data_IF_381659612560
#
_entry.id   IF_381659612560
#
_cell.length_a   1.000
_cell.length_b   1.000
_cell.length_c   1.000
_cell.angle_alpha   90.00
_cell.angle_beta   90.00
_cell.angle_gamma   90.00
#
_symmetry.space_group_name_H-M   'P 1'
#
loop_
_entity.id
_entity.type
_entity.pdbx_description
1 polymer ?
#
# COMPACT_ATOMS: atom_id res chain seq x y z
N UNK A 1 28.60 -21.23 1.40
CA UNK A 1 28.87 -20.06 0.67
C UNK A 1 28.68 -18.95 1.34
N UNK A 2 28.97 -18.15 2.33
CA UNK A 2 28.32 -17.16 3.08
C UNK A 2 28.64 -15.61 1.84
N UNK A 3 26.98 -15.50 2.04
CA UNK A 3 26.45 -14.64 1.01
C UNK A 3 27.28 -13.68 1.62
N UNK A 4 27.54 -12.48 0.84
CA UNK A 4 28.64 -11.15 1.56
C UNK A 4 27.07 -10.14 1.53
N UNK A 5 26.62 -9.95 2.54
CA UNK A 5 24.96 -9.37 2.48
C UNK A 5 25.76 -7.82 1.72
N UNK A 6 24.80 -6.90 0.86
CA UNK A 6 25.23 -5.94 0.34
C UNK A 6 25.29 -5.10 1.17
N UNK A 7 25.90 -4.09 0.99
CA UNK A 7 25.96 -2.53 1.51
C UNK A 7 24.90 -2.15 1.47
N UNK A 8 24.16 -0.82 2.10
CA UNK A 8 23.08 0.08 2.40
C UNK A 8 22.61 0.77 1.63
N UNK A 9 23.46 1.22 0.06
CA UNK A 9 23.14 1.72 -0.83
C UNK A 9 22.39 0.63 -1.79
N UNK A 10 23.23 -0.05 -1.72
CA UNK A 10 23.12 -1.11 -2.93
C UNK A 10 21.95 -2.04 -2.49
N UNK A 11 22.48 -2.58 -1.59
CA UNK A 11 20.77 -3.07 -1.02
C UNK A 11 19.57 -2.48 -1.21
N UNK A 12 19.37 -1.00 -0.90
CA UNK A 12 18.03 -0.03 -1.33
C UNK A 12 17.91 0.11 -2.74
N UNK A 13 19.09 -0.05 -3.70
CA UNK A 13 19.01 0.46 -5.09
C UNK A 13 18.57 -0.68 -5.69
N UNK A 14 18.70 -2.21 -5.53
CA UNK A 14 18.50 -3.26 -5.53
C UNK A 14 16.82 -3.60 -5.61
N UNK A 15 16.50 -3.46 -4.19
CA UNK A 15 14.85 -3.23 -3.86
C UNK A 15 14.13 -2.64 -4.54
N UNK A 16 14.51 -1.04 -5.06
CA UNK A 16 14.44 -0.13 -5.99
C UNK A 16 13.99 -0.86 -7.92
N UNK A 17 14.63 -1.20 -7.80
CA UNK A 17 15.08 -1.79 -9.32
C UNK A 17 13.90 -3.14 -9.70
N UNK A 18 14.14 -3.85 -8.31
CA UNK A 18 13.50 -5.04 -7.99
C UNK A 18 11.83 -4.58 -8.37
N UNK A 19 11.44 -3.94 -7.46
CA UNK A 19 9.98 -2.99 -7.39
C UNK A 19 9.74 -2.59 -8.68
N UNK A 20 10.43 -1.88 -9.60
CA UNK A 20 10.01 -1.87 -11.12
C UNK A 20 9.51 -2.26 -11.97
N UNK A 21 10.88 -3.85 -11.66
CA UNK A 21 10.72 -4.87 -12.69
C UNK A 21 9.63 -5.49 -12.25
N UNK A 22 8.77 -5.72 -11.22
CA UNK A 22 7.64 -6.26 -10.93
C UNK A 22 6.41 -5.71 -11.22
N UNK A 23 6.78 -4.50 -11.18
CA UNK A 23 5.45 -3.42 -11.51
C UNK A 23 4.39 -3.12 -10.12
N UNK A 24 5.72 -3.12 -9.09
CA UNK A 24 5.19 -2.71 -7.78
C UNK A 24 5.64 -1.57 -7.05
N UNK A 25 4.36 -0.54 -6.77
CA UNK A 25 4.69 0.70 -6.02
C UNK A 25 5.06 0.58 -4.54
N UNK A 26 6.47 0.66 -4.40
CA UNK A 26 7.16 0.73 -3.59
C UNK A 26 7.38 2.41 -2.86
N UNK A 27 6.50 2.89 -2.07
CA UNK A 27 6.69 4.74 -1.43
C UNK A 27 8.25 4.71 -0.94
N UNK A 28 8.49 3.95 -0.16
CA UNK A 28 10.09 4.32 0.41
C UNK A 28 10.55 2.79 0.57
N UNK A 29 11.97 2.76 0.41
CA UNK A 29 12.59 1.72 1.10
C UNK A 29 13.29 2.06 2.33
N UNK A 30 13.89 1.10 2.97
CA UNK A 30 14.39 1.78 4.30
C UNK A 30 14.89 0.61 4.82
N UNK A 31 16.40 1.19 5.01
CA UNK A 31 17.57 -0.05 5.80
C UNK A 31 17.66 0.36 7.28
N UNK A 32 17.15 -0.70 8.13
CA UNK A 32 17.40 -1.07 9.17
C UNK A 32 18.06 -1.44 10.05
N UNK A 33 18.46 -1.62 10.77
CA UNK A 33 19.50 -2.62 11.94
C UNK A 33 18.48 -2.48 13.37
N UNK A 34 18.10 -4.12 13.41
CA UNK A 34 17.41 -4.75 14.67
C UNK A 34 17.92 -5.58 15.30
N UNK A 35 17.50 -6.23 16.22
CA UNK A 35 18.22 -7.29 17.64
C UNK A 35 18.87 -8.24 16.27
N UNK A 36 18.62 -9.21 15.10
CA UNK A 36 18.87 -9.51 15.06
C UNK A 36 20.16 -9.38 13.19
N UNK A 37 20.53 -7.90 13.69
CA UNK A 37 21.69 -7.54 12.56
C UNK A 37 20.09 -6.52 11.15
N UNK A 38 21.02 -6.23 10.02
CA UNK A 38 20.29 -5.33 9.15
C UNK A 38 19.19 -6.09 8.52
N UNK A 39 18.33 -5.13 8.12
CA UNK A 39 17.36 -5.71 7.25
C UNK A 39 16.64 -4.18 6.54
N UNK A 40 15.93 -4.80 5.29
CA UNK A 40 15.41 -3.35 4.48
C UNK A 40 13.47 -3.62 4.93
N UNK A 41 13.15 -2.19 5.20
CA UNK A 41 11.67 -2.56 5.30
C UNK A 41 11.03 -1.47 3.81
N UNK A 42 10.11 -2.62 3.04
CA UNK A 42 9.88 -1.76 1.95
C UNK A 42 7.66 -1.31 2.75
N UNK A 43 7.89 0.08 2.00
CA UNK A 43 6.54 0.73 2.59
C UNK A 43 5.74 0.62 1.20
N UNK A 44 4.60 -0.40 0.95
CA UNK A 44 3.56 -0.30 0.28
C UNK A 44 2.48 0.72 0.28
N UNK A 45 1.32 0.97 0.09
CA UNK A 45 0.82 1.81 0.52
C UNK A 45 -0.57 1.04 1.88
N UNK A 46 -0.58 -0.20 1.63
CA UNK A 46 -0.81 -1.06 2.49
C UNK A 46 -0.13 -2.38 3.29
N UNK A 47 -0.73 -3.04 4.32
CA UNK A 47 -0.14 -4.19 4.45
C UNK A 47 -0.31 -4.90 3.93
N UNK A 48 -2.10 -5.09 3.67
CA UNK A 48 -2.30 -6.12 2.68
C UNK A 48 -2.14 -6.48 1.33
N UNK A 49 -1.71 -4.86 0.33
CA UNK A 49 -0.73 -4.71 -0.59
C UNK A 49 0.30 -5.59 -0.48
N UNK A 50 1.57 -5.58 0.74
CA UNK A 50 2.50 -6.38 0.66
C UNK A 50 2.61 -7.95 0.92
N UNK A 51 1.23 -8.25 1.60
CA UNK A 51 0.85 -9.49 2.16
C UNK A 51 0.71 -10.37 0.34
N UNK A 52 0.03 -9.73 -0.74
CA UNK A 52 -0.08 -10.26 -1.56
C UNK A 52 1.11 -10.22 -2.36
N UNK A 53 1.90 -9.78 -2.06
CA UNK A 53 3.57 -9.58 -2.94
C UNK A 53 4.57 -10.81 -2.11
N UNK A 54 3.94 -11.36 -0.60
CA UNK A 54 5.21 -12.09 0.58
C UNK A 54 5.95 -12.84 -0.58
N UNK A 55 5.45 -13.77 -1.35
CA UNK A 55 6.47 -14.33 -2.40
C UNK A 55 7.64 -13.79 -2.86
N UNK A 56 7.31 -12.85 -3.48
CA UNK A 56 7.96 -11.80 -4.15
C UNK A 56 9.33 -11.17 -3.30
N UNK A 57 8.30 -10.81 -2.23
CA UNK A 57 9.58 -9.93 -0.94
C UNK A 57 10.05 -11.51 -0.29
N UNK A 58 10.03 -12.77 -0.41
CA UNK A 58 10.66 -13.52 0.03
C UNK A 58 11.96 -13.59 -0.98
N UNK A 59 11.65 -13.86 -2.70
CA UNK A 59 12.29 -13.80 -3.36
C UNK A 59 13.68 -12.73 -3.32
N UNK A 60 13.12 -11.33 -3.23
CA UNK A 60 14.19 -10.22 -3.42
C UNK A 60 14.88 -10.56 -1.38
N UNK A 61 14.59 -11.41 -0.31
CA UNK A 61 15.37 -11.14 0.59
C UNK A 61 16.73 -12.34 0.14
N UNK A 62 16.02 -13.46 -0.84
CA UNK A 62 16.99 -13.87 -1.10
C UNK A 62 18.20 -13.53 -2.11
N UNK A 63 18.00 -13.33 -2.91
CA UNK A 63 18.52 -11.96 -3.95
C UNK A 63 19.49 -11.41 -3.26
N UNK A 64 19.31 -10.48 -2.16
CA UNK A 64 20.30 -9.35 -1.44
C UNK A 64 21.00 -10.20 -0.66
N UNK A 65 20.71 -11.70 -0.10
CA UNK A 65 21.16 -11.64 1.12
C UNK A 65 20.97 -11.26 2.83
N UNK A 66 19.81 -10.45 2.41
CA UNK A 66 19.22 -9.72 3.55
C UNK A 66 17.36 -10.08 4.03
N UNK A 67 17.81 -9.96 5.28
CA UNK A 67 15.96 -10.04 5.63
C UNK A 67 15.24 -8.95 5.00
N UNK A 68 13.95 -8.92 3.96
CA UNK A 68 13.43 -8.27 3.86
C UNK A 68 11.99 -8.19 4.96
N UNK A 69 11.38 -6.93 4.91
CA UNK A 69 9.82 -7.06 5.50
C UNK A 69 9.26 -5.83 4.67
N UNK A 70 8.09 -5.52 5.45
CA UNK A 70 6.96 -4.11 5.48
C UNK A 70 6.31 -3.25 6.01
N UNK A 71 6.27 -2.46 6.04
CA UNK A 71 5.84 -1.78 7.09
C UNK A 71 4.11 -1.48 7.07
N UNK A 72 4.07 -2.56 8.15
CA UNK A 72 2.69 -2.61 8.86
C UNK A 72 1.39 -1.62 8.55
N UNK A 73 2.22 -0.55 8.79
CA UNK A 73 1.52 0.78 8.74
C UNK A 73 0.50 1.49 7.66
N UNK A 74 -0.24 1.56 7.25
CA UNK A 74 -0.91 2.03 5.88
C UNK A 74 -0.90 3.44 5.79
N UNK A 75 -0.60 3.79 4.32
CA UNK A 75 -0.37 5.36 4.21
C UNK A 75 -1.90 6.19 3.45
N UNK A 76 -2.53 6.56 4.56
CA UNK A 76 -3.46 6.97 4.36
C UNK A 76 -3.98 8.05 3.26
N UNK A 77 -2.78 9.12 3.48
CA UNK A 77 -2.37 10.30 2.64
C UNK A 77 -2.46 9.64 1.08
N UNK A 78 -1.58 8.66 0.49
CA UNK A 78 -1.52 7.88 -0.48
C UNK A 78 -3.15 7.35 -1.02
N UNK A 79 -3.65 6.74 0.19
CA UNK A 79 -4.50 5.76 -0.24
C UNK A 79 -5.72 6.71 -0.88
N UNK A 80 -6.20 8.38 0.18
CA UNK A 80 -6.38 9.03 -0.35
C UNK A 80 -6.78 10.15 -1.78
N UNK A 81 -5.00 10.08 -1.95
CA UNK A 81 -4.87 10.40 -3.47
C UNK A 81 -5.28 9.23 -4.56
N UNK A 82 -4.78 8.11 -4.29
CA UNK A 82 -5.94 6.94 -5.59
C UNK A 82 -6.82 7.05 -5.08
N UNK A 83 -7.65 7.57 -4.34
CA UNK A 83 -9.15 7.20 -4.44
C UNK A 83 -9.56 8.24 -5.31
N UNK A 84 -9.42 9.87 -4.83
CA UNK A 84 -9.22 10.36 -5.74
C UNK A 84 -8.85 10.61 -7.36
N UNK A 85 -8.14 9.80 -7.87
CA UNK A 85 -8.23 9.30 -9.39
C UNK A 85 -9.30 8.80 -9.55
N UNK A 86 -9.48 7.63 -8.75
CA UNK A 86 -10.61 7.34 -9.67
C UNK A 86 -12.09 7.63 -9.42
N UNK A 87 -12.35 8.40 -8.26
CA UNK A 87 -13.59 9.26 -7.56
C UNK A 87 -14.18 10.20 -8.96
N UNK A 88 -15.71 9.86 -9.39
CA UNK A 88 -16.52 10.42 -10.06
C UNK A 88 -16.56 12.04 -9.78
N UNK A 89 -15.92 12.99 -9.59
CA UNK A 89 -15.95 14.65 -9.18
C UNK A 89 -17.54 15.18 -9.00
N UNK A 90 -18.72 14.36 -9.58
CA UNK A 90 -19.77 14.60 -9.13
C UNK A 90 -20.25 13.96 -7.96
N UNK A 91 -19.69 13.06 -7.50
CA UNK A 91 -19.95 12.98 -6.01
C UNK A 91 -19.42 13.67 -5.25
N UNK A 92 -18.98 14.38 -4.89
CA UNK A 92 -18.92 15.60 -4.05
C UNK A 92 -18.34 15.33 -2.58
N UNK A 93 -17.20 14.55 -2.65
CA UNK A 93 -16.79 14.19 -1.08
C UNK A 93 -15.87 14.82 -1.18
N UNK A 94 -16.03 14.50 0.48
CA UNK A 94 -15.26 15.70 1.57
C UNK A 94 -13.83 15.26 1.66
N UNK A 95 -13.30 16.68 1.92
CA UNK A 95 -11.79 16.01 1.85
C UNK A 95 -11.26 15.32 3.29
N UNK A 96 -12.26 15.31 4.23
CA UNK A 96 -12.08 14.20 5.24
C UNK A 96 -12.40 12.69 5.27
N UNK A 97 -11.34 12.07 5.86
CA UNK A 97 -11.39 10.40 5.93
C UNK A 97 -11.25 9.86 7.13
N UNK A 98 -11.50 8.24 7.11
CA UNK A 98 -11.09 8.00 8.73
C UNK A 98 -10.41 6.87 8.27
N UNK A 99 -9.77 6.08 8.61
CA UNK A 99 -9.02 4.62 8.63
C UNK A 99 -9.53 4.17 9.81
N UNK A 100 -10.24 2.97 9.43
CA UNK A 100 -10.56 1.68 10.39
C UNK A 100 -9.53 0.62 10.31
N UNK A 101 -8.20 0.40 10.60
CA UNK A 101 -7.47 -0.39 10.41
C UNK A 101 -7.77 -1.88 10.91
N UNK A 102 -8.32 -2.51 12.10
CA UNK A 102 -8.44 -3.65 12.54
C UNK A 102 -9.43 -4.22 11.71
N UNK A 103 -10.65 -3.19 11.06
CA UNK A 103 -11.76 -3.49 10.13
C UNK A 103 -11.23 -3.62 8.44
N UNK A 104 -10.16 -3.21 7.80
CA UNK A 104 -9.77 -2.80 6.72
C UNK A 104 -10.53 -2.01 6.02
N UNK A 105 -11.24 -1.39 6.51
CA UNK A 105 -12.03 0.34 5.78
C UNK A 105 -11.16 1.45 6.08
N UNK A 106 -11.76 1.88 4.86
CA UNK A 106 -11.37 3.54 4.02
C UNK A 106 -12.85 4.03 4.14
N UNK A 107 -12.96 4.78 5.05
CA UNK A 107 -14.47 5.97 5.41
C UNK A 107 -14.38 7.13 4.55
N UNK A 108 -15.20 7.49 3.61
CA UNK A 108 -15.28 8.63 3.06
C UNK A 108 -16.82 9.73 3.55
N UNK A 109 -16.75 10.97 2.83
CA UNK A 109 -18.37 11.30 3.62
C UNK A 109 -18.62 11.87 1.60
N UNK A 110 -19.82 11.84 1.32
CA UNK A 110 -20.10 12.30 0.48
C UNK A 110 -21.39 12.91 0.32
N UNK A 111 -21.31 13.83 -0.17
CA UNK A 111 -23.02 14.73 -0.14
C UNK A 111 -23.67 14.65 -1.40
N UNK A 112 -24.70 13.62 -0.54
CA UNK A 112 -26.13 13.07 -1.45
C UNK A 112 -25.48 11.73 -1.86
N UNK A 113 -24.92 11.04 -1.05
CA UNK A 113 -24.17 9.60 -0.80
C UNK A 113 -25.78 8.82 -1.41
N UNK A 114 -27.05 9.00 -0.38
CA UNK A 114 -28.15 8.29 -0.77
C UNK A 114 -28.05 8.26 -2.18
N UNK A 115 -28.18 9.31 -3.38
CA UNK A 115 -28.44 9.19 -4.53
C UNK A 115 -27.55 8.54 -5.76
N UNK A 116 -26.15 8.58 -4.94
CA UNK A 116 -25.34 7.55 -6.13
C UNK A 116 -25.63 6.54 -6.09
N UNK A 117 -25.87 5.98 -7.71
CA UNK A 117 -26.07 4.49 -7.95
C UNK A 117 -25.26 3.56 -7.32
N UNK A 118 -25.60 2.83 -6.54
CA UNK A 118 -25.10 1.42 -5.90
C UNK A 118 -24.11 0.83 -6.78
N UNK A 119 -24.33 0.48 -8.01
CA UNK A 119 -23.47 0.11 -8.80
C UNK A 119 -22.15 0.82 -9.49
N UNK A 120 -22.09 2.38 -9.33
CA UNK A 120 -21.03 2.69 -9.39
C UNK A 120 -19.85 3.22 -8.20
N UNK A 121 -21.09 3.04 -6.81
CA UNK A 121 -20.00 2.77 -5.62
C UNK A 121 -19.58 1.76 -5.60
N UNK A 122 -20.24 0.27 -6.46
CA UNK A 122 -19.48 -0.85 -6.01
C UNK A 122 -18.15 -1.20 -6.94
N UNK A 123 -18.67 -0.52 -8.10
CA UNK A 123 -17.17 -0.23 -9.46
C UNK A 123 -16.10 0.25 -8.35
N UNK A 124 -16.26 2.05 -7.97
CA UNK A 124 -15.13 2.63 -7.19
C UNK A 124 -14.30 1.50 -5.73
N UNK A 125 -15.58 0.33 -5.51
CA UNK A 125 -15.19 0.07 -4.20
C UNK A 125 -13.97 -1.28 -4.42
N UNK A 126 -14.60 -1.85 -5.70
CA UNK A 126 -13.88 -3.07 -6.47
C UNK A 126 -12.47 -2.20 -6.48
N UNK A 127 -11.97 -1.34 -7.46
CA UNK A 127 -11.42 -0.42 -7.94
C UNK A 127 -10.14 -0.24 -6.28
N UNK A 128 -11.19 0.36 -5.59
CA UNK A 128 -10.16 1.05 -4.25
C UNK A 128 -9.28 -0.27 -3.68
N UNK A 129 -10.46 -1.58 -3.49
CA UNK A 129 -9.79 -2.86 -2.78
C UNK A 129 -8.81 -3.34 -3.94
N UNK A 130 -8.83 -3.58 -4.92
CA UNK A 130 -7.34 -3.69 -6.03
C UNK A 130 -6.23 -3.66 -5.82
N UNK A 131 -6.77 -1.64 -5.68
CA UNK A 131 -5.11 -1.11 -5.52
C UNK A 131 -4.98 -1.04 -4.12
N UNK A 132 -5.64 -1.10 -2.50
CA UNK A 132 -5.13 -0.89 -1.52
C UNK A 132 -5.23 -2.49 -0.67
N UNK A 133 -6.40 -2.83 -0.71
CA UNK A 133 -6.94 -4.29 0.13
C UNK A 133 -7.86 -4.03 1.13
N UNK A 134 -8.14 -2.46 0.85
CA UNK A 134 -9.27 -2.10 2.03
C UNK A 134 -10.54 -1.54 1.53
N UNK A 135 -11.80 -2.03 1.85
CA UNK A 135 -12.86 -1.85 1.84
C UNK A 135 -13.26 -0.13 1.39
N UNK A 136 -13.69 0.02 0.57
CA UNK A 136 -14.19 1.45 0.92
C UNK A 136 -15.62 1.73 1.33
N UNK A 137 -15.89 2.80 2.12
CA UNK A 137 -17.20 3.00 2.87
C UNK A 137 -17.13 4.08 2.50
N UNK A 138 -18.36 4.62 2.25
CA UNK A 138 -19.26 5.94 1.43
C UNK A 138 -20.35 6.23 2.32
N UNK A 139 -19.95 7.39 3.00
CA UNK A 139 -21.03 7.88 4.07
C UNK A 139 -21.67 9.19 3.68
N UNK A 140 -23.19 9.40 4.21
CA UNK A 140 -23.65 10.85 4.19
C UNK A 140 -22.54 12.03 4.67
N UNK A 141 -22.10 13.38 4.10
CA UNK A 141 -21.37 13.77 4.64
C UNK A 141 -21.84 14.87 6.33
#
# INVERSE_FOLDING_TARGET
MNAVALDQFTAMERARAWASHHNLTVYKTAYKVGQYGPYLELHFVTPQVAERHSALIAQLSAEIGLPVTYATEPKPTHMSEMLASILPPIWNVSKSHSLHKDAGQFVVKAFGAAKIPREEIEVVRTKFAEMTGYTLVIREA
#
